data_IF_439763040229
#
_entry.id   IF_439763040229
#
_cell.length_a   1.000
_cell.length_b   1.000
_cell.length_c   1.000
_cell.angle_alpha   90.00
_cell.angle_beta   90.00
_cell.angle_gamma   90.00
#
_symmetry.space_group_name_H-M   'P 1'
#
loop_
_entity.id
_entity.type
_entity.pdbx_description
1 polymer ?
#
# COMPACT_ATOMS: atom_id res chain seq x y z
N UNK A 1 -21.46 -14.65 -17.93
CA UNK A 1 -20.70 -15.42 -16.68
C UNK A 1 -21.25 -14.08 -15.54
N UNK A 2 -21.90 -14.10 -14.74
CA UNK A 2 -22.58 -13.09 -13.88
C UNK A 2 -21.55 -13.67 -12.45
N UNK A 3 -20.45 -13.02 -12.02
CA UNK A 3 -19.86 -13.56 -11.12
C UNK A 3 -20.30 -12.90 -9.88
N UNK A 4 -21.43 -13.25 -9.01
CA UNK A 4 -21.76 -12.73 -7.81
C UNK A 4 -20.67 -12.42 -6.74
N UNK A 5 -19.97 -11.50 -6.73
CA UNK A 5 -19.06 -10.60 -5.62
C UNK A 5 -19.49 -11.26 -4.36
N UNK A 6 -19.58 -12.17 -3.48
CA UNK A 6 -19.69 -12.15 -2.16
C UNK A 6 -18.31 -11.11 -2.04
N UNK A 7 -18.50 -9.88 -1.67
CA UNK A 7 -17.37 -9.38 -1.35
C UNK A 7 -18.03 -9.06 0.02
N UNK A 8 -16.72 -9.59 0.97
CA UNK A 8 -17.02 -9.75 2.25
C UNK A 8 -16.91 -8.08 2.85
N UNK A 9 -18.42 -8.46 3.31
CA UNK A 9 -19.03 -6.49 3.87
C UNK A 9 -17.53 -5.65 4.57
N UNK A 10 -16.93 -7.27 5.97
CA UNK A 10 -15.84 -6.54 7.10
C UNK A 10 -14.63 -6.26 6.27
N UNK A 11 -13.99 -6.82 4.94
CA UNK A 11 -12.45 -6.18 4.26
C UNK A 11 -12.91 -4.61 3.27
N UNK A 12 -14.07 -4.57 3.16
CA UNK A 12 -14.49 -3.34 2.80
C UNK A 12 -14.80 -2.04 4.05
N UNK A 13 -15.43 -2.74 4.75
CA UNK A 13 -15.69 -1.63 6.00
C UNK A 13 -14.13 -1.17 6.42
N UNK A 14 -13.32 -1.87 6.46
CA UNK A 14 -11.71 -2.43 7.71
C UNK A 14 -10.98 -1.34 6.84
N UNK A 15 -10.95 -1.52 5.63
CA UNK A 15 -10.10 -1.01 4.58
C UNK A 15 -10.64 0.69 4.29
N UNK A 16 -11.47 0.68 4.27
CA UNK A 16 -12.76 2.05 4.75
C UNK A 16 -12.25 2.90 5.38
N UNK A 17 -12.21 2.10 7.16
CA UNK A 17 -11.71 2.68 8.46
C UNK A 17 -10.04 3.29 8.16
N UNK A 18 -9.37 2.07 7.94
CA UNK A 18 -8.03 2.85 7.74
C UNK A 18 -7.74 3.68 7.00
N UNK A 19 -8.22 3.89 5.85
CA UNK A 19 -8.19 5.27 4.75
C UNK A 19 -8.61 6.23 5.99
N UNK A 20 -9.43 6.26 6.49
CA UNK A 20 -9.94 7.67 7.35
C UNK A 20 -8.92 7.84 8.39
N UNK A 21 -8.00 6.60 9.18
CA UNK A 21 -7.54 6.85 10.25
C UNK A 21 -6.50 7.09 9.38
N UNK A 22 -5.63 6.92 8.99
CA UNK A 22 -4.73 7.64 7.35
C UNK A 22 -4.44 9.23 7.33
N UNK A 23 -5.77 9.53 6.73
CA UNK A 23 -5.98 10.70 6.72
C UNK A 23 -6.25 11.81 7.97
N UNK A 24 -6.48 10.71 8.86
CA UNK A 24 -6.69 12.20 10.12
C UNK A 24 -5.32 11.36 10.65
N UNK A 25 -4.37 10.61 10.91
CA UNK A 25 -3.42 10.88 11.53
C UNK A 25 -2.11 10.75 10.73
N UNK A 26 -1.80 10.49 9.52
CA UNK A 26 -0.45 10.69 8.86
C UNK A 26 -0.24 11.83 8.38
N UNK A 27 1.01 11.82 8.37
CA UNK A 27 1.96 13.31 8.30
C UNK A 27 1.61 13.44 6.34
N UNK A 28 1.18 14.21 5.96
CA UNK A 28 0.49 14.79 4.77
C UNK A 28 2.20 14.94 3.80
N UNK A 29 2.35 13.75 2.62
CA UNK A 29 4.06 13.98 1.97
C UNK A 29 4.63 13.21 2.66
N UNK A 30 4.68 12.26 3.53
CA UNK A 30 6.00 11.75 4.28
C UNK A 30 5.15 9.80 4.27
N UNK A 31 5.59 9.33 3.25
CA UNK A 31 4.88 8.09 2.81
C UNK A 31 5.30 6.73 4.25
N UNK A 32 6.71 7.63 5.06
CA UNK A 32 6.95 6.37 6.11
C UNK A 32 5.80 6.76 7.51
N UNK A 33 5.32 7.74 6.98
CA UNK A 33 4.14 8.17 8.47
C UNK A 33 2.81 7.49 7.69
N UNK A 34 2.35 7.30 6.60
CA UNK A 34 1.57 6.61 5.99
C UNK A 34 1.28 5.11 6.51
N UNK A 35 2.43 4.62 6.06
CA UNK A 35 2.83 3.19 6.47
C UNK A 35 2.72 2.96 7.96
N UNK A 36 3.87 3.61 8.99
CA UNK A 36 3.37 3.53 10.31
C UNK A 36 1.83 3.66 10.56
N UNK A 37 1.02 4.57 10.34
CA UNK A 37 -0.16 4.72 10.93
C UNK A 37 -1.22 3.52 9.95
N UNK A 38 -0.80 2.51 8.90
CA UNK A 38 -1.83 1.44 8.30
C UNK A 38 -1.61 0.58 9.68
N UNK A 39 -0.02 0.11 9.74
CA UNK A 39 0.49 -0.76 10.88
C UNK A 39 -0.13 -0.67 12.00
N UNK A 40 -0.21 1.02 12.38
CA UNK A 40 -0.82 0.83 13.87
C UNK A 40 -2.27 0.57 13.89
N UNK A 41 -2.98 0.95 12.67
CA UNK A 41 -4.47 0.85 12.56
C UNK A 41 -4.40 -1.00 12.56
N UNK A 42 -3.74 -1.65 12.09
CA UNK A 42 -3.61 -3.41 11.70
C UNK A 42 -3.24 -4.12 12.92
N UNK A 43 -2.74 -2.94 13.94
CA UNK A 43 -2.43 -3.77 15.36
C UNK A 43 -3.58 -4.41 15.92
N UNK A 44 -4.82 -3.63 16.14
CA UNK A 44 -6.45 -3.81 16.69
C UNK A 44 -7.24 -4.16 15.57
N UNK A 45 -6.73 -4.05 14.11
CA UNK A 45 -7.78 -4.67 13.10
C UNK A 45 -7.33 -6.19 12.35
N UNK A 46 -7.76 -6.40 11.87
CA UNK A 46 -7.41 -7.86 11.36
C UNK A 46 -7.38 -7.00 9.76
N UNK A 47 -6.21 -7.04 8.95
CA UNK A 47 -5.73 -6.56 7.74
C UNK A 47 -5.20 -7.63 6.96
N UNK A 48 -5.01 -7.22 5.59
CA UNK A 48 -4.31 -8.01 4.81
C UNK A 48 -3.04 -7.99 4.24
N UNK A 49 -2.37 -6.82 4.91
CA UNK A 49 -1.32 -6.37 4.54
C UNK A 49 -0.12 -6.65 4.74
N UNK A 50 1.06 -6.10 4.17
CA UNK A 50 2.43 -7.51 4.11
C UNK A 50 2.55 -7.74 5.69
N UNK A 51 2.46 -6.22 5.74
CA UNK A 51 3.37 -6.34 7.20
C UNK A 51 4.83 -5.94 7.75
N UNK A 52 5.31 -5.78 8.52
CA UNK A 52 6.76 -4.95 8.46
C UNK A 52 7.93 -6.38 8.84
N UNK A 53 7.67 -8.05 9.22
CA UNK A 53 8.85 -8.70 8.96
C UNK A 53 8.83 -9.21 7.53
N UNK A 54 7.49 -9.50 7.19
CA UNK A 54 7.24 -9.82 5.18
C UNK A 54 7.88 -8.51 4.60
N UNK A 55 7.55 -7.38 4.87
CA UNK A 55 7.62 -6.10 4.50
C UNK A 55 9.25 -5.70 3.73
N UNK A 56 9.95 -6.22 5.45
CA UNK A 56 11.50 -6.00 5.30
C UNK A 56 12.11 -6.80 4.36
N UNK A 57 11.80 -8.43 3.67
CA UNK A 57 12.27 -8.99 2.97
C UNK A 57 12.24 -8.27 1.29
N UNK A 58 10.98 -7.76 1.61
CA UNK A 58 10.93 -6.88 -0.14
C UNK A 58 12.27 -5.75 -0.01
N UNK A 59 12.16 -5.13 1.06
CA UNK A 59 12.97 -3.65 0.99
C UNK A 59 14.24 -4.02 1.15
N UNK A 60 14.73 -5.41 1.75
CA UNK A 60 16.20 -5.71 1.69
C UNK A 60 16.47 -5.60 0.13
N UNK A 61 15.19 -7.05 -1.06
CA UNK A 61 15.71 -7.00 -2.16
C UNK A 61 15.77 -5.54 -2.78
N UNK A 62 14.58 -5.07 -2.85
CA UNK A 62 14.56 -3.40 -3.36
C UNK A 62 15.88 -2.99 -3.52
N UNK A 63 16.63 -2.48 -2.24
CA UNK A 63 17.76 -1.80 -1.66
C UNK A 63 19.04 -2.58 -2.54
N UNK A 64 18.85 -4.20 -2.50
CA UNK A 64 20.13 -4.72 -3.32
C UNK A 64 19.87 -4.67 -5.00
N UNK A 65 18.89 -4.71 -5.66
CA UNK A 65 18.42 -4.65 -6.96
C UNK A 65 18.34 -3.42 -7.64
N UNK A 66 17.84 -2.35 -6.80
CA UNK A 66 18.01 -1.11 -6.95
C UNK A 66 16.72 -1.02 -8.70
N UNK A 67 15.73 -1.65 -8.79
CA UNK A 67 14.91 -1.74 -10.07
C UNK A 67 14.41 -0.35 -10.22
N UNK A 68 14.62 -0.10 -11.61
CA UNK A 68 13.96 1.41 -12.04
C UNK A 68 12.37 1.11 -12.45
N UNK A 69 12.23 0.05 -12.51
CA UNK A 69 10.43 -0.27 -12.54
C UNK A 69 10.45 -1.63 -11.90
N UNK A 70 8.89 -1.48 -10.95
CA UNK A 70 8.76 -2.67 -10.66
C UNK A 70 6.96 -2.53 -10.32
N UNK A 71 6.18 -3.57 -10.24
CA UNK A 71 4.76 -3.43 -10.37
C UNK A 71 4.55 -4.70 -9.51
N UNK A 72 2.83 -4.61 -8.99
CA UNK A 72 2.43 -5.18 -7.49
C UNK A 72 0.98 -5.68 -8.96
N UNK A 73 0.73 -6.84 -8.18
CA UNK A 73 -0.80 -7.45 -8.06
C UNK A 73 -1.61 -7.48 -7.10
N UNK A 74 -2.55 -6.55 -7.30
CA UNK A 74 -3.33 -6.49 -5.46
C UNK A 74 -2.88 -5.66 -5.00
N UNK A 75 -3.51 -4.19 -4.78
CA UNK A 75 -3.14 -3.09 -4.07
C UNK A 75 -3.99 -3.13 -2.63
N UNK A 76 -5.27 -3.73 -2.37
CA UNK A 76 -5.82 -3.57 -1.38
C UNK A 76 -6.39 -1.95 -0.57
N UNK A 77 -5.50 -1.52 0.32
CA UNK A 77 -5.74 -0.30 0.91
C UNK A 77 -4.35 0.33 0.20
N UNK A 78 -3.40 0.11 -0.48
CA UNK A 78 -2.29 0.41 -0.70
C UNK A 78 -0.78 0.23 0.03
N UNK A 79 -0.97 -0.45 0.85
CA UNK A 79 0.17 -0.69 1.63
C UNK A 79 1.76 -1.03 0.78
N UNK A 80 1.23 -1.79 0.37
CA UNK A 80 2.37 -2.51 -0.44
C UNK A 80 3.33 -1.34 -1.10
N UNK A 81 1.97 -0.60 -2.22
CA UNK A 81 2.06 0.23 -3.07
C UNK A 81 2.95 1.20 -2.05
N UNK A 82 2.65 1.92 -1.32
CA UNK A 82 3.27 3.22 -0.47
C UNK A 82 4.51 2.95 -0.45
N UNK A 83 4.62 1.88 0.62
CA UNK A 83 6.23 0.71 1.02
C UNK A 83 7.21 0.86 -0.01
N UNK A 84 6.67 0.32 -0.78
CA UNK A 84 7.69 -0.33 -1.59
C UNK A 84 7.85 0.40 -3.03
N UNK A 85 6.70 1.59 -3.34
CA UNK A 85 7.32 2.59 -4.29
C UNK A 85 8.26 3.52 -3.47
N UNK A 86 8.10 3.95 -2.35
CA UNK A 86 8.84 4.81 -1.15
C UNK A 86 10.71 4.24 -1.05
N UNK A 87 10.37 2.95 -0.61
CA UNK A 87 12.09 1.96 -1.03
C UNK A 87 12.74 2.31 -1.95
N UNK A 88 11.67 2.13 -3.28
CA UNK A 88 12.02 1.65 -4.62
C UNK A 88 12.45 3.17 -5.11
N UNK A 89 12.26 4.31 -5.19
CA UNK A 89 12.28 5.98 -5.28
C UNK A 89 13.73 6.00 -4.17
N UNK A 90 13.85 5.94 -3.16
CA UNK A 90 15.07 5.68 -2.13
C UNK A 90 16.28 4.99 -2.78
N UNK A 91 16.14 4.28 -3.37
CA UNK A 91 17.01 3.36 -3.94
C UNK A 91 17.48 3.91 -5.33
N UNK A 92 16.80 4.02 -5.87
CA UNK A 92 17.03 4.75 -7.36
C UNK A 92 18.29 5.24 -7.82
N UNK A 93 19.01 5.13 -8.57
CA UNK A 93 20.75 5.89 -8.73
C UNK A 93 20.61 7.09 -9.61
N UNK A 94 19.24 6.83 -10.62
CA UNK A 94 18.87 7.82 -11.44
C UNK A 94 17.55 8.44 -11.13
N UNK A 95 17.01 9.05 -12.03
CA UNK A 95 15.73 10.06 -12.37
C UNK A 95 14.73 9.09 -12.65
N UNK A 96 14.34 7.60 -13.00
CA UNK A 96 13.66 7.06 -13.25
C UNK A 96 13.22 5.96 -12.55
N UNK A 97 12.05 6.14 -11.98
CA UNK A 97 11.83 5.39 -10.67
C UNK A 97 10.36 5.32 -11.07
N UNK A 98 9.45 4.02 -11.54
CA UNK A 98 8.35 3.76 -11.35
C UNK A 98 7.90 2.74 -10.25
N UNK A 99 6.31 2.59 -10.17
CA UNK A 99 5.96 1.52 -9.35
C UNK A 99 4.48 1.49 -9.93
N UNK A 100 4.00 0.37 -10.64
CA UNK A 100 2.54 0.22 -10.98
C UNK A 100 2.00 -0.61 -10.13
N UNK A 101 0.76 -0.87 -9.58
CA UNK A 101 -0.04 -0.97 -8.49
C UNK A 101 -1.37 -1.84 -9.74
N UNK A 102 -1.73 -3.26 -9.91
CA UNK A 102 -2.46 -3.38 -10.60
C UNK A 102 -3.98 -3.94 -9.24
N UNK A 103 -4.68 -3.39 -9.28
CA UNK A 103 -5.76 -4.09 -8.06
C UNK A 103 -7.53 -3.77 -9.41
N UNK A 104 -8.26 -5.51 -8.70
CA UNK A 104 -9.14 -5.85 -9.91
C UNK A 104 -10.27 -5.22 -9.49
N UNK A 105 -10.51 -4.56 -7.69
CA UNK A 105 -11.67 -4.03 -7.31
C UNK A 105 -11.36 -2.51 -7.63
N UNK A 106 -12.50 -2.11 -8.33
CA UNK A 106 -12.34 -0.66 -8.42
C UNK A 106 -12.46 -0.03 -6.84
N UNK A 107 -13.46 -0.55 -6.29
CA UNK A 107 -13.34 0.61 -4.71
C UNK A 107 -11.79 0.10 -4.15
N UNK A 108 -11.42 -0.93 -3.98
CA UNK A 108 -9.50 -0.95 -3.52
C UNK A 108 -9.10 -0.12 -4.61
N UNK A 109 -9.24 -0.21 -5.61
CA UNK A 109 -7.73 0.56 -6.48
C UNK A 109 -8.45 2.21 -6.04
N UNK A 110 -9.44 2.94 -5.96
CA UNK A 110 -9.69 4.12 -5.72
C UNK A 110 -8.87 3.76 -4.43
N UNK A 111 -9.33 3.54 -3.41
CA UNK A 111 -8.57 3.94 -1.74
C UNK A 111 -6.98 3.76 -2.07
N UNK A 112 -6.25 2.63 -2.75
CA UNK A 112 -4.89 3.00 -3.61
C UNK A 112 -4.83 4.69 -3.82
N UNK A 113 -5.39 4.76 -4.87
CA UNK A 113 -4.87 5.81 -5.18
C UNK A 113 -5.17 7.13 -4.17
N UNK A 114 -6.55 6.95 -3.08
CA UNK A 114 -6.64 7.90 -2.08
C UNK A 114 -5.18 7.72 -1.03
N UNK A 115 -4.41 6.71 -0.81
CA UNK A 115 -3.60 6.40 0.37
C UNK A 115 -2.41 7.15 -0.14
N UNK A 116 -2.07 6.77 -1.77
CA UNK A 116 -0.77 7.52 -2.21
C UNK A 116 -1.14 8.56 -2.63
N UNK A 117 -2.08 9.15 -2.37
CA UNK A 117 -2.29 10.68 -2.47
C UNK A 117 -1.65 11.60 -1.31
N UNK A 118 -1.89 10.89 0.12
CA UNK A 118 -1.25 11.42 0.95
C UNK A 118 0.45 10.92 0.99
N UNK A 119 0.68 10.99 1.00
CA UNK A 119 2.48 10.52 0.45
C UNK A 119 3.22 11.52 -0.57
#
# INVERSE_FOLDING_TARGET
>A
MKLTKKTNTFILSSSAKCLVFVKENAERGNPASVVACIDEFASTTHMMNVGDIKGKIIDDEITKKKPAIMAELGGYTGYSAVRFAHKQRKAATNKVSHYYSFEFSPVFAARVREITRSC
#
